data_IF_695906112883
#
_entry.id   IF_695906112883
#
_cell.length_a   1.000
_cell.length_b   1.000
_cell.length_c   1.000
_cell.angle_alpha   90.00
_cell.angle_beta   90.00
_cell.angle_gamma   90.00
#
_symmetry.space_group_name_H-M   'P 1'
#
loop_
_entity.id
_entity.type
_entity.pdbx_description
1 polymer ?
#
# COMPACT_ATOMS: atom_id res chain seq x y z
N UNK A 1 -9.10 8.08 -15.49
CA UNK A 1 -9.15 6.67 -15.38
C UNK A 1 -8.88 6.35 -16.39
N UNK A 2 -9.61 6.12 -17.63
CA UNK A 2 -9.47 5.89 -18.69
C UNK A 2 -8.58 6.03 -20.00
N UNK A 3 -7.63 7.45 -19.60
CA UNK A 3 -6.91 7.29 -20.71
C UNK A 3 -5.95 7.13 -20.19
N UNK A 4 -5.62 6.09 -19.16
CA UNK A 4 -4.39 5.58 -18.66
C UNK A 4 -4.04 4.15 -19.11
N UNK A 5 -3.40 4.10 -20.58
CA UNK A 5 -3.50 2.75 -21.02
C UNK A 5 -1.96 2.14 -20.73
N UNK A 6 -1.02 2.27 -19.91
CA UNK A 6 0.12 2.29 -19.47
C UNK A 6 0.72 2.38 -18.60
N UNK A 7 1.80 1.82 -17.50
CA UNK A 7 2.81 1.92 -16.84
C UNK A 7 3.14 3.43 -16.53
N UNK A 8 3.73 4.06 -17.95
CA UNK A 8 4.28 5.06 -17.59
C UNK A 8 3.34 6.55 -17.69
N UNK A 9 2.15 6.15 -18.68
CA UNK A 9 0.90 7.23 -18.07
C UNK A 9 0.17 6.89 -16.81
N UNK A 10 0.15 5.99 -15.91
CA UNK A 10 -0.07 5.72 -14.78
C UNK A 10 0.71 6.47 -13.42
N UNK A 11 2.15 6.24 -13.97
CA UNK A 11 3.19 6.96 -12.96
C UNK A 11 3.21 8.28 -13.47
N UNK A 12 3.24 8.82 -13.93
CA UNK A 12 2.59 10.39 -14.42
C UNK A 12 1.68 10.71 -13.56
N UNK A 13 0.36 10.02 -13.50
CA UNK A 13 -0.64 10.59 -12.67
C UNK A 13 -0.20 10.16 -11.37
N UNK A 14 0.44 9.33 -10.91
CA UNK A 14 0.83 9.06 -9.84
C UNK A 14 1.60 10.28 -9.37
N UNK A 15 2.20 10.72 -9.55
CA UNK A 15 3.51 11.83 -9.53
C UNK A 15 2.79 12.74 -9.70
N UNK A 16 1.39 13.13 -10.31
CA UNK A 16 1.14 14.83 -10.29
C UNK A 16 0.02 14.40 -8.96
N UNK A 17 -0.12 13.22 -8.31
CA UNK A 17 -0.82 13.18 -7.31
C UNK A 17 -0.16 13.44 -5.92
N UNK A 18 0.88 13.19 -6.30
CA UNK A 18 1.90 13.72 -4.96
C UNK A 18 2.41 14.95 -4.62
N UNK A 19 2.20 15.73 -5.87
CA UNK A 19 2.10 17.36 -6.15
C UNK A 19 0.92 17.80 -5.15
N UNK A 20 -0.22 17.14 -4.51
CA UNK A 20 -1.20 17.64 -4.04
C UNK A 20 -0.82 17.60 -2.41
N UNK A 21 0.80 17.27 -2.33
CA UNK A 21 0.93 17.18 -0.54
C UNK A 21 0.90 18.90 0.00
N UNK A 22 1.28 19.58 -0.19
CA UNK A 22 1.46 20.87 0.02
C UNK A 22 -0.09 21.83 0.41
N UNK A 23 -0.83 21.86 -0.86
CA UNK A 23 -2.72 22.13 -0.68
C UNK A 23 -3.34 21.35 0.32
N UNK A 24 -3.22 20.26 0.10
CA UNK A 24 -3.83 18.97 1.24
C UNK A 24 -3.02 19.07 2.96
N UNK A 25 -2.08 19.57 3.09
CA UNK A 25 -1.40 19.84 3.95
C UNK A 25 -1.89 20.95 4.45
N UNK A 26 -1.80 22.02 4.07
CA UNK A 26 -2.31 23.45 4.47
C UNK A 26 -3.64 23.22 4.50
N UNK A 27 -4.45 22.68 3.64
CA UNK A 27 -5.96 22.37 4.05
C UNK A 27 -6.70 21.56 5.15
N UNK A 28 -5.68 20.28 5.93
CA UNK A 28 -6.07 19.82 6.71
C UNK A 28 -5.40 20.77 8.40
N UNK A 29 -4.25 21.54 8.01
CA UNK A 29 -3.77 22.23 8.85
C UNK A 29 -5.06 23.56 9.32
N UNK A 30 -5.96 24.36 8.25
CA UNK A 30 -6.65 24.69 8.49
C UNK A 30 -8.20 24.55 9.14
N UNK A 31 -8.36 23.16 8.64
CA UNK A 31 -9.71 22.37 8.89
C UNK A 31 -9.42 21.10 9.77
N UNK A 32 -8.32 21.11 10.53
CA UNK A 32 -7.80 19.76 11.52
C UNK A 32 -8.98 18.71 11.74
N UNK A 33 -8.71 17.85 11.08
CA UNK A 33 -9.86 16.84 11.45
C UNK A 33 -9.69 15.60 12.69
N UNK A 34 -10.35 14.70 12.71
CA UNK A 34 -10.23 13.79 14.13
C UNK A 34 -9.23 12.57 13.46
N UNK A 35 -9.44 12.07 12.59
CA UNK A 35 -8.37 11.75 11.56
C UNK A 35 -8.16 11.55 10.45
N UNK A 36 -7.20 10.72 9.41
CA UNK A 36 -7.10 11.01 8.41
C UNK A 36 -7.32 9.43 7.33
N UNK A 37 -7.74 9.15 6.64
CA UNK A 37 -7.93 8.10 5.94
C UNK A 37 -7.24 8.04 4.59
N UNK A 38 -5.76 7.54 4.39
CA UNK A 38 -5.26 7.65 3.41
C UNK A 38 -4.87 6.41 2.76
N UNK A 39 -4.78 6.38 1.61
CA UNK A 39 -4.48 5.45 0.19
C UNK A 39 -2.78 4.80 0.69
N UNK A 40 -2.17 3.64 0.53
CA UNK A 40 -0.88 3.54 1.00
C UNK A 40 0.08 4.08 -0.39
N UNK A 41 -0.26 4.54 -1.55
CA UNK A 41 0.37 5.14 -2.03
C UNK A 41 0.64 6.50 -2.24
N UNK A 42 0.14 7.24 -0.95
CA UNK A 42 0.36 8.24 -0.39
C UNK A 42 0.63 8.15 1.01
N UNK A 43 2.51 7.86 0.79
CA UNK A 43 3.50 7.62 2.39
C UNK A 43 3.57 8.94 3.24
N UNK A 44 3.49 10.46 2.68
CA UNK A 44 3.58 11.62 2.92
C UNK A 44 2.36 11.67 3.77
N UNK A 45 1.11 11.54 3.66
CA UNK A 45 0.10 11.66 4.39
C UNK A 45 1.00 11.05 6.45
N UNK A 46 1.15 10.17 6.28
CA UNK A 46 1.55 9.57 7.32
C UNK A 46 2.69 11.08 8.52
N UNK A 47 3.65 11.78 7.72
CA UNK A 47 3.98 13.08 8.26
C UNK A 47 3.10 14.02 8.28
N UNK A 48 2.21 14.20 7.68
CA UNK A 48 0.92 15.37 7.86
C UNK A 48 0.11 14.61 9.06
N UNK A 49 0.11 13.47 9.12
CA UNK A 49 -1.09 13.01 10.74
C UNK A 49 -0.23 12.94 11.74
N UNK A 50 1.21 12.98 11.60
CA UNK A 50 1.75 12.82 12.54
C UNK A 50 2.05 14.74 13.02
N UNK A 51 2.24 15.33 11.97
CA UNK A 51 2.69 16.63 12.28
C UNK A 51 1.31 17.63 13.21
N UNK A 52 0.66 16.61 12.83
CA UNK A 52 -0.95 17.33 13.36
C UNK A 52 -1.17 16.66 14.48
N UNK A 53 -0.86 15.32 14.84
CA UNK A 53 -0.72 15.03 16.15
C UNK A 53 -2.54 14.05 16.18
N UNK A 54 -2.72 13.45 14.72
CA UNK A 54 -3.85 13.00 14.50
C UNK A 54 -3.90 11.72 14.11
N UNK A 55 -4.55 10.44 14.42
CA UNK A 55 -4.52 9.10 13.64
C UNK A 55 -4.50 9.19 12.66
N UNK A 56 -3.45 8.30 11.44
CA UNK A 56 -3.61 8.07 10.40
C UNK A 56 -4.05 6.69 9.90
N UNK A 57 -4.98 6.59 9.12
CA UNK A 57 -5.64 4.75 8.91
C UNK A 57 -5.44 4.93 7.63
N UNK A 58 -4.99 3.64 6.99
CA UNK A 58 -4.47 2.96 6.10
C UNK A 58 -5.74 2.10 5.60
N UNK A 59 -6.23 3.03 3.83
CA UNK A 59 -7.16 2.12 3.12
C UNK A 59 -6.42 1.71 1.70
N UNK A 60 -6.57 0.38 1.54
CA UNK A 60 -5.82 0.21 -0.03
C UNK A 60 -7.57 -0.41 -0.53
N UNK A 61 -7.14 -0.54 -1.92
CA UNK A 61 -8.39 -1.68 -2.49
C UNK A 61 -8.17 -3.46 -2.51
N UNK A 62 -6.83 -3.93 -1.46
CA UNK A 62 -6.62 -5.42 -1.25
C UNK A 62 -7.44 -5.42 -0.45
N UNK A 63 -7.61 -7.13 -0.91
CA UNK A 63 -8.10 -8.31 0.31
C UNK A 63 -7.31 -8.20 1.26
N UNK A 64 -7.69 -8.47 2.24
CA UNK A 64 -7.01 -9.13 3.44
C UNK A 64 -6.19 -10.00 3.50
N UNK A 65 -5.97 -11.43 2.55
CA UNK A 65 -5.42 -12.46 1.91
C UNK A 65 -4.11 -11.59 1.08
N UNK A 66 -4.73 -11.01 0.12
CA UNK A 66 -3.59 -10.27 -0.53
C UNK A 66 -2.51 -9.16 0.49
N UNK A 67 -2.73 -8.88 1.44
CA UNK A 67 -2.02 -7.78 2.50
C UNK A 67 -1.03 -9.42 3.03
N UNK A 68 -1.72 -10.21 3.49
CA UNK A 68 -1.02 -11.46 4.42
C UNK A 68 0.01 -11.78 3.29
N UNK A 69 0.11 -12.34 2.10
CA UNK A 69 0.69 -13.09 1.44
C UNK A 69 1.84 -11.94 0.71
N UNK A 70 1.22 -10.62 0.72
CA UNK A 70 2.63 -9.19 -0.03
C UNK A 70 3.81 -9.08 1.93
N UNK A 71 3.10 -9.26 2.54
CA UNK A 71 3.86 -9.42 3.99
C UNK A 71 4.62 -10.55 4.41
N UNK A 72 4.48 -11.62 3.93
CA UNK A 72 4.74 -13.10 4.14
C UNK A 72 5.39 -12.81 3.15
N UNK A 73 6.05 -12.36 2.10
CA UNK A 73 6.75 -13.09 0.57
C UNK A 73 7.77 -11.47 0.74
N UNK A 74 7.38 -10.13 2.03
CA UNK A 74 8.47 -9.73 2.27
C UNK A 74 9.49 -10.42 3.15
N UNK A 75 8.48 -11.05 4.24
CA UNK A 75 9.21 -11.41 5.51
C UNK A 75 10.38 -12.72 4.89
N UNK A 76 9.58 -13.22 3.22
CA UNK A 76 10.43 -14.65 3.48
C UNK A 76 10.23 -14.76 1.60
N UNK A 77 11.49 -13.87 1.23
CA UNK A 77 11.75 -13.30 -0.10
C UNK A 77 11.86 -14.66 -0.61
N UNK A 78 11.48 -15.10 -2.35
CA UNK A 78 11.82 -15.73 -3.03
C UNK A 78 13.42 -15.26 -3.84
N UNK A 79 13.69 -16.77 -4.12
CA UNK A 79 15.17 -16.50 -5.10
C UNK A 79 15.07 -15.53 -6.23
N UNK A 80 16.14 -14.89 -6.30
CA UNK A 80 16.09 -14.17 -8.11
C UNK A 80 15.76 -15.34 -8.81
N UNK A 81 16.02 -16.31 -9.04
CA UNK A 81 16.08 -17.08 -10.05
C UNK A 81 14.85 -17.90 -9.87
N UNK A 82 13.94 -18.12 -8.86
CA UNK A 82 12.89 -18.69 -8.88
C UNK A 82 12.11 -18.69 -10.00
N UNK A 83 11.63 -19.64 -10.48
CA UNK A 83 10.89 -20.13 -11.27
C UNK A 83 9.44 -21.05 -11.46
N UNK A 84 8.28 -20.84 -11.66
CA UNK A 84 7.62 -21.78 -11.70
C UNK A 84 6.57 -21.37 -9.85
N UNK A 85 6.09 -22.45 -9.47
CA UNK A 85 4.88 -22.51 -8.76
C UNK A 85 6.02 -22.76 -7.58
N UNK A 86 5.28 -21.59 -6.43
CA UNK A 86 6.05 -21.58 -4.80
C UNK A 86 4.59 -21.71 -4.04
N UNK A 87 5.04 -22.11 -2.75
CA UNK A 87 3.92 -21.98 -1.16
C UNK A 87 4.23 -20.81 -0.83
N UNK A 88 3.27 -19.53 -0.26
CA UNK A 88 3.03 -18.81 0.41
C UNK A 88 3.54 -19.13 1.77
N UNK A 89 4.43 -18.96 2.40
CA UNK A 89 5.07 -19.31 3.82
C UNK A 89 3.97 -18.65 4.66
N UNK A 90 3.85 -19.06 6.52
CA UNK A 90 2.88 -18.50 7.04
C UNK A 90 1.22 -18.39 7.02
N UNK A 91 0.93 -18.97 5.71
CA UNK A 91 -0.84 -19.24 5.57
C UNK A 91 -1.55 -20.57 6.85
N UNK A 92 -2.26 -20.40 6.77
CA UNK A 92 -3.25 -21.58 7.59
C UNK A 92 -3.00 -22.90 6.86
N UNK A 93 -3.26 -22.56 5.40
CA UNK A 93 -3.35 -23.94 4.64
C UNK A 93 -1.96 -23.93 3.12
N UNK A 94 -1.69 -24.54 2.22
CA UNK A 94 -0.98 -24.72 1.69
C UNK A 94 -1.09 -23.90 0.29
N UNK A 95 -0.98 -22.59 0.51
CA UNK A 95 -1.54 -21.60 -0.87
C UNK A 95 -0.31 -21.94 -1.77
N UNK A 96 -0.51 -22.36 -3.37
CA UNK A 96 0.55 -22.79 -4.23
C UNK A 96 -0.41 -21.40 -5.25
N UNK A 97 0.79 -20.36 -5.47
CA UNK A 97 0.96 -19.32 -6.54
C UNK A 97 1.91 -19.89 -7.57
N UNK A 98 1.51 -19.63 -8.94
CA UNK A 98 1.80 -20.46 -10.18
C UNK A 98 2.39 -19.58 -10.23
N UNK A 99 2.92 -18.24 -10.52
CA UNK A 99 3.27 -17.13 -10.97
C UNK A 99 4.21 -16.07 -10.06
N UNK A 100 5.27 -16.33 -9.81
CA UNK A 100 6.45 -15.26 -8.75
C UNK A 100 5.79 -13.46 -8.94
N UNK A 101 5.79 -12.59 -8.04
CA UNK A 101 5.11 -11.80 -8.50
C UNK A 101 5.89 -10.47 -9.16
N UNK A 102 5.45 -9.35 -9.46
CA UNK A 102 6.57 -8.64 -10.26
C UNK A 102 7.50 -8.22 -9.20
N UNK A 103 8.99 -8.45 -9.11
CA UNK A 103 9.87 -8.06 -8.51
C UNK A 103 10.43 -6.87 -8.85
N UNK A 104 10.04 -6.46 -9.81
CA UNK A 104 10.33 -4.60 -10.24
C UNK A 104 9.43 -3.91 -9.76
N UNK A 105 8.43 -4.29 -8.89
CA UNK A 105 7.34 -3.23 -7.89
C UNK A 105 7.94 -3.55 -6.64
N UNK A 106 8.90 -4.12 -5.79
CA UNK A 106 9.11 -4.19 -4.68
C UNK A 106 9.41 -3.31 -4.03
N UNK A 107 10.76 -2.19 -5.08
CA UNK A 107 11.08 -0.90 -4.59
C UNK A 107 10.25 0.15 -4.25
N UNK A 108 8.64 -0.11 -5.39
CA UNK A 108 7.85 0.80 -4.62
C UNK A 108 6.81 0.16 -3.27
N UNK A 109 6.73 -0.61 -3.73
CA UNK A 109 5.59 -1.81 -2.37
C UNK A 109 6.25 -1.75 -1.24
N UNK A 110 7.33 -2.08 -1.16
CA UNK A 110 7.67 -2.63 0.69
C UNK A 110 7.36 -1.36 1.11
N UNK A 111 8.17 -0.38 1.06
CA UNK A 111 8.14 0.83 1.99
C UNK A 111 6.63 1.94 1.97
N UNK A 112 6.13 1.67 0.65
CA UNK A 112 4.44 2.34 1.19
C UNK A 112 3.72 1.19 1.64
N UNK A 113 3.64 -0.25 1.92
CA UNK A 113 3.09 -1.04 2.56
C UNK A 113 3.30 -1.24 4.24
N UNK A 114 4.84 -0.64 4.07
CA UNK A 114 5.68 -0.61 5.89
C UNK A 114 5.02 0.74 6.15
N UNK A 115 4.61 1.80 5.89
CA UNK A 115 4.21 3.21 6.25
C UNK A 115 2.57 2.81 6.63
N UNK A 116 2.02 1.74 5.54
CA UNK A 116 0.51 1.85 5.56
C UNK A 116 0.33 1.30 6.97
N UNK A 117 1.17 -0.30 7.02
CA UNK A 117 1.04 -0.91 8.17
C UNK A 117 1.60 -0.75 9.53
N UNK A 118 2.27 0.61 9.57
CA UNK A 118 2.44 1.57 10.92
C UNK A 118 1.32 2.30 11.25
N UNK A 119 0.52 2.62 10.59
CA UNK A 119 -0.95 3.59 10.94
C UNK A 119 -1.71 2.88 12.10
N UNK A 120 -2.65 3.74 12.58
CA UNK A 120 -3.16 3.53 13.87
C UNK A 120 -4.32 2.66 13.52
N UNK A 121 -4.20 2.04 12.17
CA UNK A 121 -5.63 1.07 11.97
C UNK A 121 -5.47 0.99 10.31
N UNK A 122 -5.80 -0.09 10.17
CA UNK A 122 -6.01 -0.74 8.69
C UNK A 122 -7.77 -0.72 8.11
N UNK A 123 -8.30 0.00 7.17
CA UNK A 123 -9.59 -0.04 6.33
C UNK A 123 -9.58 -1.24 5.81
N UNK A 124 -10.20 -2.39 5.63
CA UNK A 124 -10.48 -3.34 4.87
C UNK A 124 -11.82 -3.19 4.11
N UNK A 125 -11.84 -3.26 2.68
CA UNK A 125 -13.37 -3.57 2.07
C UNK A 125 -13.26 -5.49 2.02
N UNK A 126 -13.74 -5.69 3.28
CA UNK A 126 -14.23 -7.08 3.62
C UNK A 126 -14.75 -7.63 4.23
N UNK A 127 -15.81 -8.32 4.48
CA UNK A 127 -16.54 -8.91 5.74
C UNK A 127 -15.36 -10.37 6.10
N UNK A 128 -15.89 -11.10 7.27
CA UNK A 128 -15.84 -11.64 8.03
C UNK A 128 -15.56 -13.15 7.90
N UNK A 129 -16.74 -13.41 7.09
CA UNK A 129 -17.93 -14.73 6.57
C UNK A 129 -17.17 -15.27 5.25
#
# INVERSE_FOLDING_TARGET
LSAVTDIDSGYKIYQAATLLREPVEHFVEQHRPDCIVADFCFPWVDEVANKLHIPRFAFNGFSLFTLCAMESLKSHPLPENASGPFIIPNFPDNIVINSTPPMESKPFLDPHLTIALKSHGFIINSFVE
#
